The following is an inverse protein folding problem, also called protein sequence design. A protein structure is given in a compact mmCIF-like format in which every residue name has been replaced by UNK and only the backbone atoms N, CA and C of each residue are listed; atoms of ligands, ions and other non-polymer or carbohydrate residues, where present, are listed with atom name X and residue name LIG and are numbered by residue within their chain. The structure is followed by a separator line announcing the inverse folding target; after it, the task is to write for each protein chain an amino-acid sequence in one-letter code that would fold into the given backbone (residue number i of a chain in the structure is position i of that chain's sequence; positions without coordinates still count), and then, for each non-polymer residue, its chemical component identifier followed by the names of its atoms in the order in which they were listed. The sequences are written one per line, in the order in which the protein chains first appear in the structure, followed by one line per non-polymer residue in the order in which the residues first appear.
data_IF_364219947286
#
_entry.id   IF_364219947286
#
_cell.length_a   1.000
_cell.length_b   1.000
_cell.length_c   1.000
_cell.angle_alpha   90.00
_cell.angle_beta   90.00
_cell.angle_gamma   90.00
#
_symmetry.space_group_name_H-M   'P 1'
#
loop_
_entity.id
_entity.type
_entity.pdbx_description
1 polymer ?
#
# COMPACT_ATOMS: atom_id res chain seq x y z
N UNK A 1 -0.35 5.23 7.96
CA UNK A 1 -1.25 4.17 7.38
C UNK A 1 -0.32 3.52 7.93
N UNK A 2 0.11 3.30 9.24
CA UNK A 2 0.84 2.15 9.51
C UNK A 2 1.98 2.00 9.02
N UNK A 3 2.53 2.05 8.24
CA UNK A 3 4.15 1.55 7.55
C UNK A 3 4.62 2.66 6.76
N UNK A 4 5.61 3.12 6.47
CA UNK A 4 5.68 3.79 5.50
C UNK A 4 6.05 3.56 4.25
N UNK A 5 5.49 4.79 3.13
CA UNK A 5 5.67 4.90 1.86
C UNK A 5 6.57 5.33 1.10
N UNK A 6 7.12 4.96 -0.21
CA UNK A 6 7.71 6.09 -0.98
C UNK A 6 6.89 6.36 -1.82
N UNK A 7 6.11 7.63 -2.24
CA UNK A 7 5.31 8.09 -3.00
C UNK A 7 6.49 8.69 -4.45
N UNK A 8 6.04 8.06 -5.41
CA UNK A 8 6.86 8.53 -6.50
C UNK A 8 5.83 9.05 -7.98
N UNK A 9 5.90 9.99 -8.46
CA UNK A 9 5.45 10.36 -10.17
C UNK A 9 5.90 9.59 -10.85
N UNK A 10 5.20 8.69 -11.83
CA UNK A 10 5.04 7.83 -12.75
C UNK A 10 5.62 8.57 -13.42
N UNK A 11 5.54 9.21 -14.20
CA UNK A 11 6.26 10.34 -14.85
C UNK A 11 8.30 10.27 -15.23
N UNK A 12 8.57 10.17 -13.81
CA UNK A 12 9.65 10.14 -13.55
C UNK A 12 10.25 9.09 -13.91
N UNK A 13 9.58 7.74 -14.31
CA UNK A 13 10.33 6.66 -14.53
C UNK A 13 9.89 6.05 -16.01
N UNK A 14 9.35 7.30 -16.53
CA UNK A 14 9.00 6.59 -18.59
C UNK A 14 7.64 6.01 -18.19
N UNK A 15 6.61 5.93 -17.05
CA UNK A 15 5.85 4.88 -17.24
C UNK A 15 4.42 5.25 -17.55
N UNK A 16 3.42 4.66 -17.51
CA UNK A 16 1.93 4.91 -17.41
C UNK A 16 1.62 3.94 -16.43
N UNK A 17 0.27 4.59 -15.43
CA UNK A 17 -0.08 3.40 -14.61
C UNK A 17 -1.57 2.58 -15.27
N UNK A 18 -1.13 1.79 -16.25
CA UNK A 18 -2.17 1.21 -17.09
C UNK A 18 -1.61 -0.70 -17.32
N UNK A 19 -1.96 -1.30 -17.08
CA UNK A 19 -2.38 -2.75 -17.39
C UNK A 19 -0.74 -3.07 -18.37
N UNK A 20 -0.90 -2.99 -19.39
CA UNK A 20 0.09 -2.92 -20.05
C UNK A 20 2.05 -2.82 -19.22
N UNK A 21 1.87 -1.51 -18.66
CA UNK A 21 3.08 -1.36 -17.66
C UNK A 21 2.97 -1.95 -16.65
N UNK A 22 2.36 -3.15 -15.54
CA UNK A 22 2.05 -3.64 -14.35
C UNK A 22 3.21 -4.37 -14.54
N UNK A 23 3.82 -4.99 -15.02
CA UNK A 23 5.13 -6.02 -14.88
C UNK A 23 6.06 -4.82 -14.42
N UNK A 24 6.49 -3.97 -15.63
CA UNK A 24 7.43 -3.23 -15.38
C UNK A 24 7.29 -2.27 -14.05
N UNK A 25 6.28 -1.69 -13.74
CA UNK A 25 6.26 -0.80 -12.45
C UNK A 25 6.52 -1.59 -11.24
N UNK A 26 5.32 -3.00 -11.25
CA UNK A 26 6.52 -3.87 -10.20
C UNK A 26 7.97 -4.10 -10.30
N UNK A 27 8.81 -4.27 -11.00
CA UNK A 27 10.37 -4.50 -11.08
C UNK A 27 10.60 -3.26 -10.56
N UNK A 28 10.03 -1.68 -11.19
CA UNK A 28 10.98 -0.68 -10.83
C UNK A 28 10.56 -0.28 -9.42
N UNK A 29 9.73 -0.60 -9.06
CA UNK A 29 8.87 -0.40 -7.69
C UNK A 29 9.58 -1.24 -6.47
N UNK A 30 10.44 -2.26 -7.09
CA UNK A 30 10.94 -3.22 -6.30
C UNK A 30 12.72 -2.65 -5.69
N UNK A 31 13.06 -2.43 -7.09
CA UNK A 31 14.45 -1.68 -6.71
C UNK A 31 14.38 -0.47 -6.44
N UNK A 32 13.33 0.21 -6.39
CA UNK A 32 13.24 1.62 -6.20
C UNK A 32 13.41 1.66 -4.09
N UNK A 33 12.32 1.00 -3.61
CA UNK A 33 11.91 0.79 -2.48
C UNK A 33 13.12 0.19 -1.36
N UNK A 34 14.34 -0.89 -2.01
CA UNK A 34 15.65 -0.93 -1.79
C UNK A 34 16.10 0.03 -1.80
N UNK A 35 16.38 1.11 -2.89
CA UNK A 35 17.34 2.23 -2.64
C UNK A 35 16.90 3.23 -1.97
N UNK A 36 15.67 3.27 -1.77
CA UNK A 36 15.04 4.70 -0.90
C UNK A 36 15.30 3.69 0.45
N UNK A 37 15.02 2.66 0.71
CA UNK A 37 15.46 2.18 2.10
C UNK A 37 16.51 2.54 2.65
N UNK A 38 17.78 1.90 1.61
CA UNK A 38 19.05 2.33 2.07
C UNK A 38 19.35 3.89 1.95
N UNK A 39 18.63 4.43 1.44
CA UNK A 39 19.19 6.27 1.10
C UNK A 39 18.69 6.91 2.59
N UNK A 40 17.60 6.47 2.99
CA UNK A 40 16.24 6.98 3.77
C UNK A 40 15.83 5.87 5.01
N UNK A 41 16.69 5.80 5.69
CA UNK A 41 16.73 4.84 7.30
C UNK A 41 15.37 5.72 7.84
N UNK A 42 14.38 4.69 8.01
CA UNK A 42 13.14 5.10 8.93
C UNK A 42 12.42 4.02 9.59
N UNK A 43 12.27 4.45 11.02
CA UNK A 43 11.91 3.73 11.89
C UNK A 43 11.08 4.16 12.31
N UNK A 44 9.51 3.33 12.69
CA UNK A 44 8.29 3.92 13.51
C UNK A 44 8.59 3.86 14.73
N UNK A 45 8.36 5.42 15.72
CA UNK A 45 8.45 5.97 16.87
C UNK A 45 8.34 4.63 17.70
N UNK A 46 7.21 4.26 18.00
CA UNK A 46 6.50 3.21 18.43
C UNK A 46 6.74 1.81 18.58
N UNK A 47 6.59 1.59 17.69
CA UNK A 47 6.89 -0.07 16.95
C UNK A 47 7.91 -0.12 16.17
N UNK A 48 9.67 -0.15 16.49
CA UNK A 48 10.47 -0.06 15.88
C UNK A 48 10.75 -1.56 14.87
N UNK A 49 9.50 -2.60 15.03
CA UNK A 49 9.71 -3.44 14.11
C UNK A 49 9.23 -2.98 12.70
N UNK A 50 8.55 -1.74 12.72
CA UNK A 50 8.07 -0.85 11.65
C UNK A 50 9.26 -0.68 11.02
N UNK A 51 10.60 -0.90 10.66
CA UNK A 51 11.34 -0.08 9.65
C UNK A 51 11.65 -0.46 8.15
N UNK A 52 12.16 0.81 7.72
CA UNK A 52 12.21 1.11 6.17
C UNK A 52 10.95 1.47 5.47
N UNK A 53 11.34 0.69 4.18
CA UNK A 53 10.30 1.58 3.36
C UNK A 53 9.38 0.35 3.15
N UNK A 54 8.48 0.31 3.37
CA UNK A 54 7.42 -1.02 2.98
C UNK A 54 6.85 -1.26 1.77
N UNK A 55 6.59 -0.17 0.85
CA UNK A 55 6.07 -0.20 -0.64
C UNK A 55 6.55 1.02 -1.19
N UNK A 56 6.27 0.92 -2.43
CA UNK A 56 6.44 2.33 -3.55
C UNK A 56 5.00 2.40 -4.16
N UNK A 57 4.49 3.39 -3.90
CA UNK A 57 3.27 4.09 -4.40
C UNK A 57 3.90 4.67 -5.65
N UNK A 58 3.16 4.67 -7.25
CA UNK A 58 3.82 5.55 -7.68
C UNK A 58 1.90 5.95 -8.07
N UNK A 59 2.25 7.54 -8.65
CA UNK A 59 1.30 8.22 -8.60
C UNK A 59 0.75 8.46 -10.34
N UNK A 60 0.13 9.35 -10.71
CA UNK A 60 -0.20 10.30 -12.15
C UNK A 60 -1.19 10.96 -11.84
N UNK A 61 -1.50 11.84 -12.08
CA UNK A 61 -2.42 13.09 -12.63
C UNK A 61 -3.37 12.73 -13.58
N UNK A 62 -4.36 12.33 -12.82
CA UNK A 62 -5.57 12.60 -14.31
C UNK A 62 -6.13 13.17 -15.19
N UNK A 63 -6.41 13.03 -16.36
CA UNK A 63 -7.02 14.37 -17.00
C UNK A 63 -8.50 14.89 -16.32
N UNK A 64 -9.55 13.94 -15.57
CA UNK A 64 -9.92 14.16 -14.90
C UNK A 64 -10.00 14.82 -13.60
N UNK A 65 -8.75 15.09 -12.83
CA UNK A 65 -8.68 15.68 -12.20
C UNK A 65 -8.26 14.79 -10.93
N UNK A 66 -8.43 13.30 -10.81
CA UNK A 66 -8.46 12.15 -10.45
C UNK A 66 -7.04 11.91 -10.22
N UNK A 67 -6.49 10.89 -9.42
CA UNK A 67 -4.98 10.60 -8.88
C UNK A 67 -4.82 8.69 -9.52
N UNK A 68 -4.36 8.52 -10.31
CA UNK A 68 -4.19 6.93 -10.38
C UNK A 68 -3.04 6.42 -9.20
N UNK A 69 -3.33 5.16 -9.16
CA UNK A 69 -2.35 4.84 -8.35
C UNK A 69 -1.68 3.68 -8.59
N UNK A 70 -0.40 3.09 -8.57
CA UNK A 70 0.13 1.58 -8.43
C UNK A 70 0.86 1.51 -7.10
N UNK A 71 0.67 0.23 -6.07
CA UNK A 71 1.14 0.27 -5.28
C UNK A 71 1.87 -0.99 -5.32
N UNK A 72 3.52 -0.62 -4.90
CA UNK A 72 4.49 -2.04 -5.44
C UNK A 72 4.69 -2.54 -3.78
N UNK A 73 4.11 -4.09 -3.77
CA UNK A 73 4.36 -4.77 -2.70
C UNK A 73 5.81 -5.59 -3.05
N UNK A 74 6.48 -6.43 -1.60
CA UNK A 74 7.46 -7.78 -2.09
C UNK A 74 6.46 -8.79 -1.89
N UNK A 75 7.17 -9.57 -3.15
CA UNK A 75 8.34 -9.65 -3.34
C UNK A 75 7.92 -9.25 -5.30
N UNK A 76 7.40 -8.15 -5.55
CA UNK A 76 6.92 -7.66 -6.59
C UNK A 76 5.71 -7.94 -7.49
N UNK A 77 4.69 -7.83 -6.25
CA UNK A 77 3.45 -7.96 -6.49
C UNK A 77 2.55 -6.68 -6.97
N UNK A 78 1.91 -6.09 -7.91
CA UNK A 78 0.73 -5.08 -7.80
C UNK A 78 -0.26 -4.82 -7.20
N UNK A 79 -0.55 -4.05 -6.10
CA UNK A 79 -1.99 -3.75 -5.72
C UNK A 79 -3.00 -3.70 -6.93
N UNK A 80 -4.08 -4.70 -7.36
CA UNK A 80 -5.12 -3.85 -7.94
C UNK A 80 -5.97 -3.45 -7.38
N UNK A 81 -6.06 -3.05 -6.53
CA UNK A 81 -7.11 -1.57 -5.95
C UNK A 81 -6.15 -0.50 -5.86
N UNK A 82 -6.71 0.68 -5.21
CA UNK A 82 -5.52 2.08 -5.32
C UNK A 82 -5.22 1.95 -4.02
N UNK A 83 -4.69 0.90 -3.23
CA UNK A 83 -4.53 0.66 -1.95
C UNK A 83 -4.93 2.03 -0.58
N UNK A 84 -5.49 1.34 0.42
CA UNK A 84 -6.30 1.70 1.21
C UNK A 84 -4.97 2.52 1.87
N UNK A 85 -3.55 1.95 2.43
CA UNK A 85 -2.92 2.76 3.31
C UNK A 85 -2.23 3.60 2.36
N UNK A 86 -1.86 3.00 1.43
CA UNK A 86 -1.00 3.92 0.13
C UNK A 86 -1.87 5.69 0.04
N UNK A 87 -3.25 5.37 -0.09
CA UNK A 87 -4.59 6.57 -0.84
C UNK A 87 -4.23 7.60 0.61
N UNK A 88 -3.78 6.91 1.54
CA UNK A 88 -3.82 7.43 3.18
C UNK A 88 -2.79 8.45 3.12
N UNK A 89 -1.39 7.32 3.14
CA UNK A 89 0.18 8.42 2.89
C UNK A 89 -0.32 9.52 2.09
N UNK A 90 -1.05 8.90 0.75
CA UNK A 90 -1.04 10.23 -0.48
C UNK A 90 -1.82 11.37 0.13
N UNK A 91 -2.92 10.91 0.28
CA UNK A 91 -4.13 12.18 1.30
C UNK A 91 -3.20 13.12 2.93
N UNK A 92 -2.34 12.47 3.30
CA UNK A 92 -1.30 12.97 4.35
C UNK A 92 -0.45 13.80 3.67
N UNK A 93 0.15 13.47 2.31
CA UNK A 93 1.54 14.02 1.59
C UNK A 93 0.75 15.16 0.92
N UNK A 94 -0.58 15.11 1.11
CA UNK A 94 -1.47 16.78 -0.23
C UNK A 94 -1.77 17.39 0.79
N UNK A 95 -2.03 17.18 1.93
CA UNK A 95 -2.32 17.86 3.23
C UNK A 95 -1.26 18.58 3.87
N UNK A 96 -0.10 17.96 3.77
CA UNK A 96 1.22 18.51 4.06
C UNK A 96 1.71 19.42 3.20
N UNK A 97 1.10 19.70 2.35
CA UNK A 97 1.67 20.62 1.33
C UNK A 97 0.75 21.75 0.55
N UNK A 98 -0.49 21.55 1.48
CA UNK A 98 -1.60 22.41 1.70
C UNK A 98 -2.27 22.39 0.56
N UNK A 99 -2.81 21.57 0.06
CA UNK A 99 -3.20 20.57 -1.15
C UNK A 99 -4.54 20.43 -1.20
N UNK A 100 -4.64 20.00 0.47
CA UNK A 100 -6.24 19.91 0.51
C UNK A 100 -6.80 20.31 1.85
N UNK A 101 -7.90 20.32 1.97
CA UNK A 101 -8.32 20.70 3.26
C UNK A 101 -9.37 20.14 4.18
N UNK A 102 -9.78 19.89 5.24
CA UNK A 102 -10.47 19.06 6.07
C UNK A 102 -11.66 19.03 5.37
N UNK A 103 -12.31 17.81 5.59
CA UNK A 103 -13.71 18.24 4.16
C UNK A 103 -13.66 17.49 3.13
N UNK A 104 -12.32 17.69 2.50
CA UNK A 104 -12.22 17.24 0.92
C UNK A 104 -11.99 15.72 0.54
N UNK A 105 -12.58 15.54 -0.66
CA UNK A 105 -12.28 14.16 -0.98
C UNK A 105 -11.49 14.52 -2.42
N UNK A 106 -10.90 13.23 -2.38
CA UNK A 106 -10.19 12.39 -3.71
C UNK A 106 -10.52 11.40 -4.46
N UNK A 107 -10.54 11.05 -5.37
CA UNK A 107 -10.28 9.94 -6.18
C UNK A 107 -9.11 9.32 -6.11
N UNK A 108 -8.98 8.35 -6.20
CA UNK A 108 -7.94 7.38 -6.14
C UNK A 108 -8.48 6.22 -7.23
N UNK A 109 -7.54 6.12 -8.23
CA UNK A 109 -8.04 5.20 -9.45
C UNK A 109 -6.72 4.02 -9.39
N UNK A 110 -6.97 2.60 -9.61
CA UNK A 110 -5.81 1.49 -9.68
C UNK A 110 -5.68 1.51 -11.58
N UNK A 111 -4.85 0.31 -11.40
CA UNK A 111 -4.24 0.27 -12.33
C UNK A 111 -5.05 -0.79 -13.21
N UNK A 112 -6.71 -0.95 -12.67
CA UNK A 112 -7.67 -1.69 -13.45
C UNK A 112 -8.46 -0.58 -13.45
N UNK A 113 -8.85 0.40 -12.99
CA UNK A 113 -10.02 1.24 -12.84
C UNK A 113 -10.57 1.36 -11.74
N UNK A 114 -10.14 0.47 -10.82
CA UNK A 114 -11.27 0.57 -9.69
C UNK A 114 -10.89 1.72 -8.61
N UNK A 115 -11.94 2.66 -8.04
CA UNK A 115 -11.58 3.27 -7.47
C UNK A 115 -11.70 3.48 -6.01
N UNK A 116 -11.51 4.39 -4.69
CA UNK A 116 -11.72 4.94 -3.98
C UNK A 116 -12.00 6.62 -4.03
N UNK A 117 -12.65 6.65 -2.59
CA UNK A 117 -13.20 8.06 -2.51
C UNK A 117 -12.50 8.42 -1.11
N UNK A 118 -11.42 9.22 -0.93
CA UNK A 118 -10.58 8.97 0.08
C UNK A 118 -10.71 10.93 0.66
N UNK A 119 -11.33 10.58 1.42
CA UNK A 119 -11.48 11.95 2.60
C UNK A 119 -10.88 12.65 3.69
N UNK A 120 -10.27 13.29 3.86
CA UNK A 120 -9.57 14.29 5.07
C UNK A 120 -10.75 14.26 5.82
N UNK A 121 -11.07 13.73 7.13
CA UNK A 121 -12.14 13.71 7.95
C UNK A 121 -11.76 14.71 9.14
N UNK A 122 -10.29 15.10 9.54
CA UNK A 122 -9.70 15.93 10.05
C UNK A 122 -8.36 15.71 10.32
N UNK A 123 -7.59 16.58 11.22
CA UNK A 123 -6.02 16.68 11.91
C UNK A 123 -6.21 15.70 13.28
N UNK A 124 -4.93 15.66 13.28
CA UNK A 124 -4.61 14.86 15.10
C UNK A 124 -3.07 14.75 14.90
N UNK A 125 -3.01 14.59 15.95
CA UNK A 125 -1.45 13.88 16.81
C UNK A 125 -1.16 12.69 16.23
N UNK A 126 0.17 12.02 16.15
CA UNK A 126 0.96 10.32 16.65
C UNK A 126 2.20 10.50 16.69
N UNK A 127 2.59 10.70 17.75
CA UNK A 127 4.44 10.25 18.37
C UNK A 127 4.85 11.79 18.26
N UNK A 128 4.15 13.08 18.55
CA UNK A 128 4.38 13.96 18.18
C UNK A 128 4.94 14.72 16.70
N UNK A 129 3.83 14.02 16.14
CA UNK A 129 3.88 14.62 14.93
C UNK A 129 2.64 14.85 14.27
N UNK A 130 2.39 15.72 13.37
CA UNK A 130 1.06 16.45 12.72
C UNK A 130 0.33 14.68 12.00
N UNK A 131 -0.85 14.32 12.17
CA UNK A 131 -1.59 13.34 11.38
C UNK A 131 -2.51 13.65 10.89
N UNK A 132 -3.40 12.92 9.97
CA UNK A 132 -4.82 13.05 9.59
C UNK A 132 -5.58 11.89 9.86
N UNK A 133 -6.61 11.74 9.67
CA UNK A 133 -7.99 10.96 9.80
C UNK A 133 -8.71 10.69 8.61
N UNK A 134 -8.30 9.79 8.20
CA UNK A 134 -8.33 9.73 6.68
C UNK A 134 -10.14 8.66 6.92
N UNK A 135 -11.09 8.89 5.51
CA UNK A 135 -12.21 7.50 5.37
C UNK A 135 -12.15 7.23 3.79
N UNK A 136 -11.87 5.94 3.87
CA UNK A 136 -11.53 5.67 3.03
C UNK A 136 -12.74 4.88 2.74
N UNK A 137 -13.63 4.99 1.26
CA UNK A 137 -14.57 4.18 0.61
C UNK A 137 -14.31 3.59 -0.56
N UNK A 138 -15.07 2.40 -0.66
CA UNK A 138 -14.74 1.56 -2.19
C UNK A 138 -16.02 0.88 -2.15
N UNK A 139 -15.70 0.16 -3.43
CA UNK A 139 -17.09 -0.80 -3.63
C UNK A 139 -16.06 -2.11 -4.10
N UNK A 140 -17.23 -3.35 -3.29
CA UNK A 140 -16.53 -4.80 -3.31
C UNK A 140 -18.08 -5.46 -4.03
N UNK A 141 -18.02 -6.68 -4.84
CA UNK A 141 -18.83 -7.57 -4.72
C UNK A 141 -18.60 -8.70 -4.34
N UNK A 142 -20.00 -9.46 -3.92
CA UNK A 142 -20.10 -10.70 -3.29
C UNK A 142 -20.19 -11.75 -4.71
N UNK A 143 -19.47 -12.52 -4.60
CA UNK A 143 -19.39 -13.78 -5.76
C UNK A 143 -18.88 -15.12 -5.19
N UNK A 144 -19.46 -15.32 -3.80
CA UNK A 144 -19.39 -16.52 -3.57
C UNK A 144 -19.74 -17.24 -1.91
N UNK A 145 -19.63 -17.74 -1.74
CA UNK A 145 -19.69 -18.62 -0.15
C UNK A 145 -18.70 -19.81 -0.18
N UNK A 146 -17.94 -19.91 1.22
CA UNK A 146 -16.95 -20.88 1.48
C UNK A 146 -17.29 -21.53 2.57
N UNK A 147 -17.87 -22.62 2.85
CA UNK A 147 -17.41 -23.47 4.25
C UNK A 147 -16.33 -23.72 4.39
N UNK A 148 -15.34 -23.18 5.51
CA UNK A 148 -14.08 -23.77 5.57
C UNK A 148 -14.26 -24.62 7.02
N UNK A 149 -13.73 -26.13 6.86
CA UNK A 149 -13.35 -26.63 8.17
C UNK A 149 -11.72 -26.87 8.37
N UNK A 150 -11.74 -27.33 9.70
CA UNK A 150 -10.34 -27.57 10.26
C UNK A 150 -10.38 -29.13 11.11
N UNK A 151 -10.03 -30.22 10.87
CA UNK A 151 -9.96 -31.30 11.15
C UNK A 151 -8.70 -31.45 12.70
N UNK A 152 -9.02 -31.44 13.55
CA UNK A 152 -8.22 -31.62 14.67
C UNK A 152 -6.93 -32.79 14.49
N UNK A 153 -7.48 -33.69 13.89
CA UNK A 153 -5.92 -34.79 13.29
C UNK A 153 -5.38 -34.06 11.78
N UNK A 154 -6.22 -32.77 11.56
CA UNK A 154 -4.88 -32.87 10.22
C UNK A 154 -3.50 -32.12 11.15
N UNK A 155 -2.57 -32.66 11.00
CA UNK A 155 -0.78 -32.11 11.44
C UNK A 155 -0.51 -30.99 10.86
N UNK A 156 -1.38 -30.51 9.93
CA UNK A 156 -0.92 -29.23 8.73
C UNK A 156 -2.21 -28.25 9.02
N UNK A 157 -2.69 -28.82 10.60
CA UNK A 157 -4.08 -27.48 10.39
C UNK A 157 -3.36 -26.51 10.71
N UNK A 158 -2.41 -25.82 11.00
CA UNK A 158 -1.66 -24.71 11.27
C UNK A 158 -1.31 -24.18 10.11
N UNK A 159 -0.76 -24.85 9.37
CA UNK A 159 -0.30 -24.65 8.06
C UNK A 159 1.23 -24.79 8.43
N UNK A 160 1.78 -24.27 6.99
CA UNK A 160 3.50 -24.70 7.53
C UNK A 160 4.13 -24.24 5.94
N UNK A 161 5.61 -23.27 5.68
CA UNK A 161 5.92 -22.68 4.51
C UNK A 161 7.35 -22.73 4.85
N UNK A 162 7.29 -23.43 3.27
CA UNK A 162 8.72 -24.43 3.03
C UNK A 162 9.25 -22.88 2.07
N UNK A 163 8.82 -22.83 0.91
CA UNK A 163 9.36 -21.41 0.22
C UNK A 163 7.97 -20.90 0.13
N UNK A 164 8.13 -19.41 -0.02
CA UNK A 164 6.68 -18.65 -0.35
C UNK A 164 7.07 -17.58 -0.87
N UNK A 165 5.98 -17.26 -1.64
CA UNK A 165 5.86 -15.90 -2.27
C UNK A 165 5.97 -14.67 -1.28
N UNK A 166 5.64 -15.02 0.43
CA UNK A 166 5.98 -14.37 0.96
C UNK A 166 7.06 -13.31 1.53
N UNK A 167 8.30 -14.14 0.47
CA UNK A 167 9.61 -14.35 1.22
C UNK A 167 10.34 -13.89 2.41
N UNK A 168 10.85 -12.68 2.61
CA UNK A 168 11.94 -13.16 4.26
C UNK A 168 10.72 -13.28 5.38
N UNK A 169 9.50 -12.87 5.10
CA UNK A 169 7.73 -13.23 6.32
C UNK A 169 7.81 -14.63 6.37
N UNK A 170 8.19 -15.61 5.39
CA UNK A 170 8.20 -16.90 5.44
C UNK A 170 8.86 -17.29 6.94
N UNK A 171 9.63 -16.93 7.50
CA UNK A 171 10.67 -17.30 8.37
C UNK A 171 9.58 -17.27 10.03
N UNK A 172 8.63 -16.20 9.32
CA UNK A 172 8.04 -15.83 10.57
C UNK A 172 6.33 -16.79 10.76
N UNK A 173 6.12 -17.95 9.55
CA UNK A 173 5.34 -18.68 10.10
C UNK A 173 5.97 -20.26 10.64
N UNK A 174 7.08 -20.29 10.71
CA UNK A 174 7.38 -21.67 11.79
C UNK A 174 6.49 -22.06 12.97
N UNK A 175 5.55 -22.97 12.84
CA UNK A 175 5.32 -23.43 14.21
C UNK A 175 5.41 -23.62 15.65
N UNK A 176 7.31 -24.10 14.96
CA UNK A 176 7.95 -24.47 16.17
C UNK A 176 8.76 -23.14 17.10
N UNK A 177 8.64 -22.13 16.50
CA UNK A 177 9.51 -20.86 17.02
C UNK A 177 8.29 -20.23 17.99
#
# INVERSE_FOLDING_TARGET
GGVFYALVDVGQVGLSIIPRDAAELARIGMVLRERFTAAHPVVHPEIPAINGIAYVMFRQAGADGQTRTATVMPPGRLDRSPCGTGSSAHLASLHARGQISVGETITTRSVIGSAFEVTLLGVTEAAGRTAILPRISGRGWRFGETLVESDPSDIFASGYAVTDVWGPYAATLDPDG
#
